data_IF_717020143728
#
_entry.id   IF_717020143728
#
_cell.length_a   1.000
_cell.length_b   1.000
_cell.length_c   1.000
_cell.angle_alpha   90.00
_cell.angle_beta   90.00
_cell.angle_gamma   90.00
#
_symmetry.space_group_name_H-M   'P 1'
#
loop_
_entity.id
_entity.type
_entity.pdbx_description
1 polymer ?
#
# COMPACT_ATOMS: atom_id res chain seq x y z
N UNK A 1 -19.69 10.18 10.21
CA UNK A 1 -18.95 10.01 8.48
C UNK A 1 -17.87 10.34 8.42
N UNK A 2 -17.04 9.36 7.88
CA UNK A 2 -15.18 9.71 8.14
C UNK A 2 -15.22 10.52 6.97
N UNK A 3 -14.33 11.54 7.03
CA UNK A 3 -14.35 11.81 5.82
C UNK A 3 -13.36 11.35 5.10
N UNK A 4 -13.64 10.97 4.01
CA UNK A 4 -12.60 10.25 2.62
C UNK A 4 -12.35 11.54 2.08
N UNK A 5 -11.35 11.83 2.59
CA UNK A 5 -10.47 12.50 1.27
C UNK A 5 -8.57 12.39 1.26
N UNK A 6 -8.23 12.45 -0.31
CA UNK A 6 -6.86 12.09 0.03
C UNK A 6 -5.97 13.21 0.38
N UNK A 7 -5.81 14.06 1.20
CA UNK A 7 -4.59 14.83 1.55
C UNK A 7 -2.98 14.48 1.46
N UNK A 8 -2.31 15.04 -0.17
CA UNK A 8 -0.92 14.95 0.12
C UNK A 8 -0.28 16.11 1.00
N UNK A 9 -0.18 15.19 2.28
CA UNK A 9 0.67 15.59 2.90
C UNK A 9 2.03 15.81 2.81
N UNK A 10 2.86 16.87 1.98
CA UNK A 10 3.85 17.23 2.33
C UNK A 10 4.17 17.78 3.77
N UNK A 11 5.12 17.28 4.01
CA UNK A 11 5.83 17.73 5.08
C UNK A 11 6.95 18.44 5.48
N UNK A 12 7.21 19.70 4.90
CA UNK A 12 8.60 20.60 4.88
C UNK A 12 9.67 20.64 5.57
N UNK A 13 9.39 20.50 6.82
CA UNK A 13 10.20 20.21 8.02
C UNK A 13 9.71 18.78 8.86
N UNK A 14 10.61 17.95 8.14
CA UNK A 14 10.81 16.62 8.78
C UNK A 14 11.94 16.37 10.16
N UNK A 15 11.61 16.91 11.35
CA UNK A 15 12.19 16.79 12.43
C UNK A 15 12.35 15.14 12.47
N UNK A 16 13.42 15.05 12.23
CA UNK A 16 14.21 13.57 12.10
C UNK A 16 13.44 12.73 13.57
N UNK A 17 12.93 11.98 13.54
CA UNK A 17 12.77 11.38 15.07
C UNK A 17 13.31 10.23 14.95
N UNK A 18 14.57 10.21 15.87
CA UNK A 18 15.26 8.80 15.76
C UNK A 18 14.66 7.78 15.76
N UNK A 19 14.31 7.01 15.01
CA UNK A 19 13.05 6.06 14.97
C UNK A 19 13.66 4.49 14.73
N UNK A 20 13.61 3.47 15.24
CA UNK A 20 14.38 2.35 15.31
C UNK A 20 13.43 1.85 13.57
N UNK A 21 14.61 0.74 13.42
CA UNK A 21 13.93 0.27 11.84
C UNK A 21 13.09 -0.14 11.97
N UNK A 22 11.71 0.12 10.77
CA UNK A 22 10.69 -0.56 10.98
C UNK A 22 10.75 -1.32 9.58
N UNK A 23 10.48 -3.15 9.86
CA UNK A 23 10.52 -3.58 8.16
C UNK A 23 9.31 -4.01 7.59
N UNK A 24 8.71 -3.84 6.50
CA UNK A 24 7.91 -4.23 6.04
C UNK A 24 7.57 -5.26 4.90
N UNK A 25 7.57 -6.07 5.07
CA UNK A 25 7.76 -7.68 4.73
C UNK A 25 6.43 -8.18 3.58
N UNK A 26 6.74 -7.86 2.03
CA UNK A 26 6.21 -8.56 0.88
C UNK A 26 5.40 -9.84 0.84
N UNK A 27 5.10 -10.58 1.39
CA UNK A 27 4.35 -11.90 1.55
C UNK A 27 4.12 -12.60 0.46
N UNK A 28 3.21 -12.12 -0.31
CA UNK A 28 3.27 -13.29 -1.57
C UNK A 28 3.54 -12.85 -3.02
N UNK A 29 3.48 -13.75 -3.84
CA UNK A 29 4.14 -14.52 -5.67
C UNK A 29 3.73 -13.05 -6.15
N UNK A 30 3.00 -12.28 -5.99
CA UNK A 30 3.03 -10.73 -6.39
C UNK A 30 4.00 -10.23 -6.77
N UNK A 31 4.59 -10.23 -5.55
CA UNK A 31 5.60 -8.99 -4.97
C UNK A 31 7.16 -9.46 -6.01
N UNK A 32 7.31 -10.94 -6.13
CA UNK A 32 8.30 -11.65 -7.08
C UNK A 32 8.77 -10.50 -8.66
N UNK A 33 7.63 -10.65 -9.29
CA UNK A 33 8.05 -10.13 -10.34
C UNK A 33 8.14 -8.58 -10.22
N UNK A 34 9.38 -8.34 -10.54
CA UNK A 34 9.79 -6.99 -10.35
C UNK A 34 9.46 -6.59 -11.82
N UNK A 35 8.86 -5.33 -11.74
CA UNK A 35 8.15 -4.79 -13.24
C UNK A 35 8.31 -3.28 -12.64
N UNK A 36 9.38 -2.47 -12.95
CA UNK A 36 9.53 -0.73 -12.57
C UNK A 36 8.39 -0.05 -12.76
N UNK A 37 7.49 -0.39 -13.53
CA UNK A 37 5.89 0.27 -14.38
C UNK A 37 5.00 0.04 -13.80
N UNK A 38 5.12 -1.26 -12.50
CA UNK A 38 3.47 -2.13 -11.83
C UNK A 38 3.89 -1.53 -10.06
N UNK A 39 4.80 -1.34 -9.60
CA UNK A 39 4.91 -0.60 -8.16
C UNK A 39 4.79 0.74 -7.76
N UNK A 40 3.72 1.50 -7.80
CA UNK A 40 3.57 2.78 -7.53
C UNK A 40 4.00 3.06 -6.39
N UNK A 41 4.31 2.14 -5.19
CA UNK A 41 4.00 2.46 -4.18
C UNK A 41 4.81 2.54 -2.79
N UNK A 42 5.80 0.99 -3.11
CA UNK A 42 6.74 0.25 -2.39
C UNK A 42 7.73 -0.06 -3.00
N UNK A 43 9.28 0.33 -3.23
CA UNK A 43 10.22 0.05 -3.62
C UNK A 43 10.97 -0.67 -2.70
N UNK A 44 11.89 -1.77 -2.92
CA UNK A 44 12.88 -2.53 -2.10
C UNK A 44 13.61 -1.56 -0.91
N UNK A 45 14.09 -2.02 -0.03
CA UNK A 45 15.13 -0.81 0.83
C UNK A 45 14.15 0.31 1.17
N UNK A 46 14.84 1.66 1.58
CA UNK A 46 14.18 2.43 1.89
C UNK A 46 14.17 3.24 0.73
N UNK A 47 14.03 3.03 -0.15
CA UNK A 47 14.01 4.21 -1.38
C UNK A 47 12.77 4.80 -1.28
N UNK A 48 11.69 3.95 -1.18
CA UNK A 48 10.49 5.06 -1.05
C UNK A 48 10.34 6.11 -0.05
N UNK A 49 10.38 5.69 1.19
CA UNK A 49 9.93 6.56 2.21
C UNK A 49 11.08 8.08 2.05
N UNK A 50 12.71 7.03 1.54
CA UNK A 50 13.48 8.89 1.16
C UNK A 50 13.39 9.60 -0.11
N UNK A 51 12.22 8.78 -1.02
CA UNK A 51 11.82 9.33 -2.30
C UNK A 51 10.59 10.41 -1.93
N UNK A 52 10.00 10.15 -1.25
CA UNK A 52 8.42 10.85 -0.69
C UNK A 52 8.85 11.93 0.48
N UNK A 53 10.34 12.00 1.31
CA UNK A 53 10.79 12.81 2.25
C UNK A 53 9.65 12.49 3.34
N UNK A 54 9.13 11.27 3.67
CA UNK A 54 8.43 10.94 4.55
C UNK A 54 8.92 11.37 5.98
N UNK A 55 8.26 11.67 7.08
CA UNK A 55 8.65 12.26 8.37
C UNK A 55 9.29 10.78 9.40
N UNK A 56 8.88 9.92 9.00
CA UNK A 56 9.48 8.62 9.42
C UNK A 56 9.88 8.08 8.07
N UNK A 57 11.38 7.62 8.03
CA UNK A 57 12.05 6.85 6.87
C UNK A 57 12.56 5.62 7.13
N UNK A 58 12.90 5.61 8.30
CA UNK A 58 13.88 4.27 9.03
C UNK A 58 12.85 2.56 8.78
N UNK A 59 12.00 2.83 7.65
CA UNK A 59 11.21 1.79 6.92
C UNK A 59 12.55 1.28 6.32
N UNK A 60 12.16 -0.23 5.76
CA UNK A 60 13.01 -1.15 4.92
C UNK A 60 12.01 -2.23 4.22
N UNK A 61 11.81 -1.78 3.21
CA UNK A 61 10.77 -2.91 2.37
C UNK A 61 11.68 -4.05 2.04
N UNK A 62 10.99 -5.33 2.33
CA UNK A 62 11.88 -6.74 1.85
C UNK A 62 11.16 -7.68 1.78
N UNK A 63 11.81 -8.68 0.94
CA UNK A 63 10.97 -10.45 0.43
C UNK A 63 12.14 -10.98 0.86
N UNK A 64 13.56 -10.84 1.56
CA UNK A 64 14.29 -11.93 2.22
C UNK A 64 13.41 -12.41 3.90
N UNK A 65 13.17 -14.10 3.48
CA UNK A 65 12.15 -14.28 4.30
C UNK A 65 12.88 -14.57 5.74
N UNK A 66 14.42 -14.38 6.16
CA UNK A 66 14.89 -14.18 7.53
C UNK A 66 14.59 -12.69 8.06
N UNK A 67 13.92 -11.56 7.01
CA UNK A 67 13.15 -10.31 8.30
C UNK A 67 11.98 -10.94 7.83
N UNK A 68 10.80 -11.89 8.26
CA UNK A 68 9.76 -12.11 7.98
C UNK A 68 8.97 -11.90 10.05
N UNK A 69 10.04 -12.92 10.47
CA UNK A 69 9.97 -13.10 12.11
C UNK A 69 9.98 -11.65 13.17
N UNK A 70 10.95 -10.29 12.56
CA UNK A 70 10.95 -9.25 12.86
C UNK A 70 10.31 -8.06 12.15
N UNK A 71 9.68 -8.81 11.13
CA UNK A 71 8.75 -7.20 10.53
C UNK A 71 7.62 -6.96 11.52
N UNK A 72 7.35 -5.47 11.31
CA UNK A 72 6.62 -4.80 11.75
C UNK A 72 5.08 -4.77 11.17
N UNK A 73 5.26 -4.68 9.83
CA UNK A 73 4.16 -5.26 9.02
C UNK A 73 5.08 -6.13 7.71
N UNK A 74 2.94 -6.98 7.63
CA UNK A 74 3.39 -7.85 6.75
C UNK A 74 2.44 -7.53 5.93
N UNK A 75 2.87 -7.32 4.48
CA UNK A 75 1.81 -7.07 3.34
C UNK A 75 1.19 -8.64 2.12
N UNK A 76 0.14 -8.44 1.93
CA UNK A 76 -0.63 -9.30 1.26
C UNK A 76 -1.23 -9.32 -0.04
N UNK A 77 -0.92 -9.48 -1.04
CA UNK A 77 -1.66 -9.61 -2.22
C UNK A 77 -3.07 -10.40 -2.20
N UNK A 78 -4.14 -9.79 -2.31
CA UNK A 78 -5.30 -11.10 -2.11
C UNK A 78 -5.23 -11.79 -3.23
N UNK A 79 -5.40 -12.02 -4.20
CA UNK A 79 -5.23 -12.44 -5.38
C UNK A 79 -4.27 -14.06 -5.49
N UNK A 80 -3.08 -13.77 -4.62
CA UNK A 80 -2.09 -14.82 -4.66
C UNK A 80 -1.41 -15.36 -2.80
N UNK A 81 -3.10 -15.26 -2.20
CA UNK A 81 -3.10 -15.65 -0.93
C UNK A 81 -3.32 -17.43 -1.13
N UNK A 82 -2.31 -17.83 -1.59
CA UNK A 82 -2.98 -19.41 -1.07
C UNK A 82 -2.82 -20.02 0.76
N UNK A 83 -4.25 -20.79 0.16
CA UNK A 83 -4.71 -21.40 1.41
C UNK A 83 -3.88 -21.44 2.80
N UNK A 84 -2.95 -22.19 2.42
CA UNK A 84 -2.08 -22.98 3.32
C UNK A 84 -0.44 -22.33 3.26
N UNK A 85 -0.16 -21.52 4.50
CA UNK A 85 1.18 -21.74 5.27
C UNK A 85 1.09 -20.00 6.51
N UNK A 86 0.47 -19.42 5.79
CA UNK A 86 0.91 -17.92 6.50
C UNK A 86 -0.01 -17.74 8.09
N UNK A 87 -0.72 -18.21 8.31
CA UNK A 87 -1.54 -17.98 9.65
C UNK A 87 -0.57 -18.87 11.00
N UNK A 88 0.42 -20.00 11.16
CA UNK A 88 1.31 -20.18 12.11
C UNK A 88 2.35 -19.67 12.21
N UNK A 89 2.79 -18.70 11.63
CA UNK A 89 3.61 -17.40 11.83
C UNK A 89 3.44 -16.39 11.86
N UNK A 90 2.50 -15.83 12.43
CA UNK A 90 1.90 -14.69 12.93
C UNK A 90 2.28 -14.12 14.39
N UNK A 91 3.47 -13.59 13.98
CA UNK A 91 3.81 -13.18 15.69
C UNK A 91 3.04 -11.84 16.47
N UNK A 92 2.43 -11.55 17.58
CA UNK A 92 1.82 -10.52 18.18
C UNK A 92 2.17 -9.04 17.64
N UNK A 93 3.46 -8.90 17.30
CA UNK A 93 3.29 -7.34 17.22
C UNK A 93 4.04 -7.00 15.61
N UNK A 94 2.95 -8.41 14.99
CA UNK A 94 3.13 -7.93 13.58
C UNK A 94 1.59 -7.58 13.34
N UNK A 95 1.65 -6.38 12.12
CA UNK A 95 0.36 -5.80 11.46
C UNK A 95 0.39 -6.98 10.06
N UNK A 96 -0.67 -7.12 9.88
CA UNK A 96 -0.58 -8.02 8.69
C UNK A 96 -1.44 -7.58 7.84
N UNK A 97 -1.61 -6.80 6.36
CA UNK A 97 -2.23 -5.48 5.44
C UNK A 97 -2.68 -6.81 4.63
N UNK A 98 -4.06 -6.80 4.25
CA UNK A 98 -4.47 -7.29 2.76
C UNK A 98 -4.27 -6.35 1.74
N UNK A 99 -3.97 -6.66 0.84
CA UNK A 99 -3.85 -5.23 -0.34
C UNK A 99 -4.17 -6.00 -1.92
N UNK A 100 -5.49 -4.95 -2.02
CA UNK A 100 -6.06 -5.71 -3.54
C UNK A 100 -6.26 -3.92 -4.32
N UNK A 101 -5.99 -3.87 -5.50
CA UNK A 101 -6.51 -2.45 -6.17
C UNK A 101 -7.55 -3.42 -7.31
N UNK A 102 -7.98 -4.63 -7.23
CA UNK A 102 -9.25 -5.14 -8.66
C UNK A 102 -10.57 -5.40 -7.40
N UNK A 103 -11.44 -5.11 -8.31
CA UNK A 103 -13.08 -4.80 -7.91
C UNK A 103 -13.27 -6.68 -7.90
N UNK A 104 -14.02 -6.92 -6.90
CA UNK A 104 -14.34 -8.34 -6.24
C UNK A 104 -15.00 -9.11 -6.56
N UNK A 105 -15.19 -9.12 -7.68
CA UNK A 105 -15.78 -10.09 -9.31
C UNK A 105 -14.79 -10.68 -9.93
N UNK A 106 -13.48 -9.82 -9.76
CA UNK A 106 -12.12 -10.35 -10.18
C UNK A 106 -11.01 -11.18 -9.23
N UNK A 107 -11.67 -10.89 -7.85
CA UNK A 107 -11.15 -11.79 -6.75
C UNK A 107 -11.97 -13.00 -6.87
N UNK A 108 -10.84 -13.73 -7.42
CA UNK A 108 -11.89 -15.48 -7.65
C UNK A 108 -11.68 -16.25 -6.38
N UNK A 109 -11.21 -15.98 -4.74
CA UNK A 109 -11.23 -16.24 -3.90
C UNK A 109 -11.85 -15.75 -3.03
N UNK A 110 -12.46 -16.82 -1.75
CA UNK A 110 -14.06 -16.63 -1.07
C UNK A 110 -13.17 -15.95 0.08
N UNK A 111 -12.85 -14.67 0.12
CA UNK A 111 -12.52 -13.70 1.08
C UNK A 111 -13.01 -14.09 2.58
N UNK A 112 -13.90 -14.12 2.51
CA UNK A 112 -14.78 -15.01 4.40
C UNK A 112 -13.94 -15.69 4.90
N UNK A 113 -13.15 -16.51 4.48
CA UNK A 113 -12.37 -17.66 4.81
C UNK A 113 -10.89 -16.42 5.85
N UNK A 114 -10.70 -15.37 5.21
CA UNK A 114 -9.88 -14.59 5.61
C UNK A 114 -10.80 -13.87 7.31
N UNK A 115 -11.69 -13.87 7.25
CA UNK A 115 -12.61 -13.36 8.40
C UNK A 115 -11.60 -12.85 9.80
N UNK A 116 -10.85 -11.59 10.40
CA UNK A 116 -10.05 -11.82 11.55
C UNK A 116 -8.77 -11.70 11.37
N UNK A 117 -8.31 -12.40 10.29
CA UNK A 117 -7.10 -12.65 10.00
C UNK A 117 -6.05 -11.41 9.75
N UNK A 118 -6.54 -9.91 9.19
CA UNK A 118 -5.54 -9.44 8.78
C UNK A 118 -5.96 -7.75 10.07
N UNK A 119 -4.97 -7.27 10.13
CA UNK A 119 -5.61 -6.21 11.27
C UNK A 119 -5.41 -4.56 9.96
N UNK A 120 -4.96 -5.01 9.03
CA UNK A 120 -5.37 -3.10 8.20
C UNK A 120 -5.85 -3.62 6.64
N UNK A 121 -6.16 -2.94 6.01
CA UNK A 121 -6.67 -3.38 4.71
C UNK A 121 -6.38 -1.97 3.52
N UNK A 122 -5.42 -2.13 2.30
CA UNK A 122 -5.02 -1.56 1.78
C UNK A 122 -5.46 -1.31 -0.07
N UNK A 123 -6.51 -0.56 -0.05
CA UNK A 123 -7.25 -0.86 -1.26
C UNK A 123 -8.04 0.64 -1.82
N UNK A 124 -8.54 0.08 -3.19
CA UNK A 124 -8.93 1.62 -3.47
C UNK A 124 -10.25 1.65 -2.79
N UNK A 125 -11.19 1.05 -1.75
CA UNK A 125 -11.91 1.35 -0.91
C UNK A 125 -11.92 2.52 -0.42
N UNK A 126 -12.76 3.11 -0.12
CA UNK A 126 -12.65 4.35 0.93
C UNK A 126 -12.70 4.50 2.41
N UNK A 127 -13.00 3.36 2.79
CA UNK A 127 -13.38 2.85 4.24
C UNK A 127 -11.64 2.20 4.47
N UNK A 128 -10.78 1.70 3.46
CA UNK A 128 -9.81 1.04 3.72
C UNK A 128 -8.94 1.90 4.63
N UNK A 129 -7.75 1.21 5.54
CA UNK A 129 -6.47 1.98 6.60
C UNK A 129 -5.55 3.05 5.78
N UNK A 130 -5.37 2.51 4.64
CA UNK A 130 -4.59 3.06 3.10
C UNK A 130 -5.08 3.06 1.70
N UNK A 131 -6.23 4.32 1.87
CA UNK A 131 -6.57 4.38 0.19
C UNK A 131 -5.59 4.38 -0.60
N UNK A 132 -5.50 3.54 -1.81
CA UNK A 132 -4.67 3.24 -2.86
C UNK A 132 -5.50 3.54 -4.01
N UNK A 133 -5.58 4.27 -5.12
CA UNK A 133 -5.78 4.83 -5.98
C UNK A 133 -5.45 5.31 -7.61
N UNK A 134 -5.36 4.38 -8.31
CA UNK A 134 -4.41 4.55 -9.70
C UNK A 134 -5.04 5.64 -9.98
N UNK A 135 -5.20 6.80 -9.81
CA UNK A 135 -5.37 8.29 -9.90
C UNK A 135 -6.12 8.97 -8.85
N UNK A 136 -5.89 10.44 -8.67
CA UNK A 136 -6.65 11.42 -7.99
C UNK A 136 -7.35 12.46 -8.93
N UNK A 137 -8.30 12.96 -8.75
CA UNK A 137 -9.10 13.77 -9.22
C UNK A 137 -8.98 15.18 -8.05
N UNK A 138 -8.14 16.21 -8.92
CA UNK A 138 -7.74 17.22 -8.47
C UNK A 138 -8.41 18.88 -9.03
N UNK A 139 -9.01 19.61 -8.17
CA UNK A 139 -9.06 21.29 -8.75
C UNK A 139 -7.86 21.29 -9.90
N UNK A 140 -8.55 21.85 -11.05
CA UNK A 140 -7.40 22.73 -11.68
C UNK A 140 -7.32 23.88 -11.27
N UNK A 141 -5.41 24.29 -11.54
CA UNK A 141 -5.29 26.16 -10.27
C UNK A 141 -5.72 26.91 -11.98
N UNK A 142 -5.80 26.53 -12.77
CA UNK A 142 -6.97 27.31 -13.90
C UNK A 142 -8.22 26.37 -15.00
N UNK A 143 -8.99 27.53 -14.83
CA UNK A 143 -9.98 26.88 -16.16
C UNK A 143 -9.42 26.28 -17.46
N UNK A 144 -10.16 25.15 -18.01
CA UNK A 144 -10.14 24.98 -19.48
C UNK A 144 -10.17 25.83 -20.38
N UNK A 145 -9.43 26.69 -20.87
CA UNK A 145 -9.58 27.47 -22.19
C UNK A 145 -10.54 26.54 -23.43
N UNK A 146 -11.72 26.33 -23.56
CA UNK A 146 -11.94 26.13 -24.63
C UNK A 146 -11.90 26.65 -26.03
N UNK A 147 -11.11 25.97 -27.12
CA UNK A 147 -11.31 26.67 -28.25
C UNK A 147 -12.38 26.00 -28.50
N UNK A 148 -13.73 27.16 -29.07
CA UNK A 148 -14.65 26.53 -29.78
C UNK A 148 -13.75 26.20 -30.98
N UNK A 149 -14.37 24.96 -31.28
CA UNK A 149 -13.85 24.45 -32.81
C UNK A 149 -15.21 24.49 -33.75
N UNK A 150 -15.64 25.68 -34.68
CA UNK A 150 -16.24 25.94 -35.00
C UNK A 150 -16.67 24.21 -36.06
N UNK A 151 -18.17 24.09 -35.58
CA UNK A 151 -18.69 23.52 -36.61
C UNK A 151 -18.62 23.74 -38.22
N UNK A 152 -18.22 22.80 -38.80
CA UNK A 152 -18.15 23.27 -40.59
C UNK A 152 -19.51 22.77 -41.28
#
# INVERSE_FOLDING_TARGET
>A
ARKVGFELKFYPNITLKNSERKVIFLATTYFNEWNPWHYYFLHFGNKTFQRYKCPVYNCYVTKNKSDLESAAAVLFHVRDLEIFSISNLRKPNQIWILYSMEPPWLEIKDLRRFEGVFNWTMSYRRGSDFLLSYGFIGKRLSPVSMRMVPMA
#
